data_IF_227853547452
#
_entry.id   IF_227853547452
#
_cell.length_a   1.000
_cell.length_b   1.000
_cell.length_c   1.000
_cell.angle_alpha   90.00
_cell.angle_beta   90.00
_cell.angle_gamma   90.00
#
_symmetry.space_group_name_H-M   'P 1'
#
loop_
_entity.id
_entity.type
_entity.pdbx_description
1 polymer ?
#
# COMPACT_ATOMS: atom_id res chain seq x y z
N UNK A 1 13.89 -49.73 78.97
CA UNK A 1 12.62 -49.87 79.23
C UNK A 1 11.38 -49.36 78.54
N UNK A 2 10.88 -49.81 78.15
CA UNK A 2 8.99 -49.48 77.68
C UNK A 2 9.18 -48.38 76.34
N UNK A 3 9.06 -49.38 74.87
CA UNK A 3 8.06 -49.38 73.94
C UNK A 3 6.79 -49.12 74.98
N UNK A 4 5.41 -48.09 73.85
CA UNK A 4 5.16 -49.07 72.87
C UNK A 4 4.54 -47.11 72.10
N UNK A 5 3.97 -47.06 70.37
CA UNK A 5 3.37 -48.16 70.02
C UNK A 5 2.72 -46.99 68.84
N UNK A 6 2.61 -47.50 67.50
CA UNK A 6 1.48 -47.01 66.61
C UNK A 6 1.04 -46.15 66.20
N UNK A 7 1.12 -45.76 65.05
CA UNK A 7 -0.17 -45.24 64.06
C UNK A 7 0.12 -44.58 62.83
N UNK A 8 -0.41 -45.44 61.98
CA UNK A 8 -0.47 -45.52 60.35
C UNK A 8 -1.63 -44.81 60.02
N UNK A 9 -1.32 -43.41 59.48
CA UNK A 9 -2.06 -43.28 58.20
C UNK A 9 -1.36 -43.03 56.72
N UNK A 10 -1.55 -43.82 55.70
CA UNK A 10 -1.83 -42.99 54.74
C UNK A 10 -2.83 -42.31 54.08
N UNK A 11 -2.33 -40.92 53.48
CA UNK A 11 -2.96 -40.38 52.90
C UNK A 11 -2.66 -40.37 51.24
N UNK A 12 -3.17 -40.14 50.24
CA UNK A 12 -2.89 -40.29 48.97
C UNK A 12 -3.11 -38.97 48.60
N UNK A 13 -2.12 -37.45 48.38
CA UNK A 13 -1.92 -36.71 47.88
C UNK A 13 -2.20 -37.08 46.13
N UNK A 14 -3.15 -36.76 45.61
CA UNK A 14 -3.16 -36.25 43.88
C UNK A 14 -2.48 -35.25 43.38
N UNK A 15 -1.74 -35.52 42.22
CA UNK A 15 -0.84 -34.02 42.17
C UNK A 15 -1.77 -33.94 41.00
N UNK A 16 -2.47 -32.92 40.93
CA UNK A 16 -3.23 -32.75 39.57
C UNK A 16 -2.13 -31.87 39.12
N UNK A 17 -1.84 -32.07 37.55
CA UNK A 17 -0.98 -31.74 36.52
C UNK A 17 -1.98 -30.74 35.67
N UNK A 18 -2.32 -29.68 36.41
CA UNK A 18 -2.91 -28.42 34.98
C UNK A 18 -1.76 -28.38 34.11
N UNK A 19 -1.97 -28.52 33.13
CA UNK A 19 -1.65 -28.46 31.75
C UNK A 19 -2.81 -27.03 31.27
N UNK A 20 -1.94 -25.81 31.50
CA UNK A 20 -2.56 -24.42 30.97
C UNK A 20 -2.28 -24.73 29.39
N UNK A 21 -2.89 -25.18 28.38
CA UNK A 21 -3.02 -25.01 27.09
C UNK A 21 -3.38 -23.43 26.91
N UNK A 22 -2.12 -22.77 26.73
CA UNK A 22 -2.43 -21.64 25.97
C UNK A 22 -2.40 -21.97 24.70
N UNK A 23 -3.86 -21.52 24.35
CA UNK A 23 -4.67 -20.91 22.95
C UNK A 23 -3.81 -19.72 22.43
N UNK A 24 -3.51 -19.67 20.99
CA UNK A 24 -3.11 -18.59 20.88
C UNK A 24 -4.46 -17.26 20.87
N UNK A 25 -4.60 -16.25 20.88
CA UNK A 25 -5.44 -15.87 21.45
C UNK A 25 -5.95 -15.13 19.97
N UNK A 26 -7.23 -15.20 19.78
CA UNK A 26 -8.12 -14.02 19.14
C UNK A 26 -8.25 -12.72 19.25
N UNK A 27 -7.40 -12.53 19.49
CA UNK A 27 -6.91 -10.53 20.43
C UNK A 27 -5.69 -10.47 18.86
N UNK A 28 -5.01 -10.84 18.70
CA UNK A 28 -4.08 -10.19 17.18
C UNK A 28 -4.69 -10.19 16.10
N UNK A 29 -5.58 -10.71 15.64
CA UNK A 29 -6.90 -10.50 14.72
C UNK A 29 -7.79 -9.51 14.95
N UNK A 30 -8.56 -9.69 16.25
CA UNK A 30 -9.14 -8.25 16.45
C UNK A 30 -8.61 -6.81 16.54
N UNK A 31 -6.82 -6.69 16.84
CA UNK A 31 -6.26 -5.91 16.97
C UNK A 31 -5.97 -4.51 15.74
N UNK A 32 -5.24 -6.38 14.39
CA UNK A 32 -5.03 -5.94 13.35
C UNK A 32 -6.29 -5.04 12.45
N UNK A 33 -7.52 -5.58 12.75
CA UNK A 33 -8.89 -5.10 12.31
C UNK A 33 -9.16 -3.66 13.35
N UNK A 34 -8.91 -3.51 14.06
CA UNK A 34 -8.64 -2.16 14.85
C UNK A 34 -7.97 -0.87 14.26
N UNK A 35 -6.48 -1.70 14.09
CA UNK A 35 -5.88 -0.63 14.05
C UNK A 35 -6.02 0.12 12.27
N UNK A 36 -6.74 -1.03 11.29
CA UNK A 36 -7.09 -0.58 10.23
C UNK A 36 -8.25 0.09 10.02
N UNK A 37 -8.83 0.50 11.27
CA UNK A 37 -10.28 0.88 11.08
C UNK A 37 -9.69 2.09 11.66
N UNK A 38 -9.06 2.53 12.38
CA UNK A 38 -8.47 3.79 13.23
C UNK A 38 -7.76 4.28 12.41
N UNK A 39 -6.66 3.69 11.14
CA UNK A 39 -6.29 4.74 10.14
C UNK A 39 -7.22 5.10 9.16
N UNK A 40 -8.39 4.60 8.64
CA UNK A 40 -8.82 4.87 8.17
C UNK A 40 -10.10 5.97 8.21
N UNK A 41 -10.58 6.57 9.91
CA UNK A 41 -11.12 7.34 10.56
C UNK A 41 -9.54 8.52 10.51
N UNK A 42 -8.27 8.33 10.77
CA UNK A 42 -7.31 8.77 11.68
C UNK A 42 -7.36 10.28 10.35
N UNK A 43 -6.14 10.97 10.73
CA UNK A 43 -5.63 11.84 10.19
C UNK A 43 -4.68 11.95 8.76
N UNK A 44 -4.95 12.65 8.30
CA UNK A 44 -4.14 12.23 6.43
C UNK A 44 -3.03 12.03 6.80
N UNK A 45 -2.06 12.35 7.32
CA UNK A 45 -0.29 12.24 7.76
C UNK A 45 -0.18 11.12 8.59
N UNK A 46 -1.10 10.51 9.40
CA UNK A 46 -1.14 9.43 10.04
C UNK A 46 -1.45 8.23 8.80
N UNK A 47 -2.29 8.28 8.37
CA UNK A 47 -3.11 7.23 7.27
C UNK A 47 -1.28 7.12 6.53
N UNK A 48 -0.95 8.24 5.64
CA UNK A 48 0.26 7.97 4.96
C UNK A 48 1.59 7.66 5.46
N UNK A 49 1.85 7.88 7.19
CA UNK A 49 3.02 7.35 7.64
C UNK A 49 2.78 5.97 7.78
N UNK A 50 1.86 4.88 8.21
CA UNK A 50 1.42 4.27 8.53
C UNK A 50 1.25 3.09 7.11
N UNK A 51 0.71 3.72 6.06
CA UNK A 51 0.96 2.85 4.58
C UNK A 51 2.09 2.49 4.40
N UNK A 52 3.05 4.06 4.59
CA UNK A 52 4.22 4.30 3.55
C UNK A 52 5.38 3.15 4.87
N UNK A 53 4.91 2.71 6.19
CA UNK A 53 5.70 2.21 7.28
C UNK A 53 5.64 0.96 6.63
N UNK A 54 4.16 0.41 6.56
CA UNK A 54 3.89 -1.22 6.23
C UNK A 54 4.47 -1.83 5.26
N UNK A 55 4.40 -1.21 4.07
CA UNK A 55 4.83 -1.32 2.48
C UNK A 55 6.55 -1.48 2.81
N UNK A 56 7.23 -0.53 3.33
CA UNK A 56 8.47 -0.90 3.52
C UNK A 56 9.08 -1.75 4.15
N UNK A 57 8.01 -1.98 5.11
CA UNK A 57 8.21 -3.07 6.02
C UNK A 57 8.43 -4.56 5.64
N UNK A 58 7.52 -4.66 4.68
CA UNK A 58 6.36 -5.57 3.84
C UNK A 58 7.34 -6.00 3.06
N UNK A 59 8.42 -5.27 2.01
CA UNK A 59 9.57 -5.16 1.06
C UNK A 59 10.42 -5.75 1.83
N UNK A 60 10.85 -4.83 3.06
CA UNK A 60 12.10 -5.74 3.83
C UNK A 60 12.21 -7.29 3.92
N UNK A 61 10.80 -7.62 4.65
CA UNK A 61 10.33 -8.57 5.48
C UNK A 61 10.46 -9.69 4.10
N UNK A 62 10.21 -10.14 2.72
CA UNK A 62 9.78 -10.73 1.42
C UNK A 62 10.79 -10.37 0.70
N UNK A 63 12.33 -11.12 0.72
CA UNK A 63 13.37 -11.29 -0.42
C UNK A 63 12.28 -11.68 -1.94
N UNK A 64 11.42 -11.84 -2.26
CA UNK A 64 10.88 -12.37 -3.40
C UNK A 64 10.41 -10.68 -3.94
N UNK A 65 9.94 -9.65 -3.10
CA UNK A 65 9.68 -8.04 -3.29
C UNK A 65 10.74 -7.55 -3.29
N UNK A 66 12.19 -8.12 -2.71
CA UNK A 66 13.44 -7.52 -2.50
C UNK A 66 13.93 -7.55 -3.79
N UNK A 67 13.73 -8.88 -4.66
CA UNK A 67 14.45 -9.71 -6.37
C UNK A 67 13.53 -8.85 -7.11
N UNK A 68 12.32 -7.97 -6.78
CA UNK A 68 11.61 -6.98 -7.97
C UNK A 68 10.18 -8.38 -8.54
N UNK A 69 9.54 -9.46 -7.90
CA UNK A 69 9.34 -10.66 -8.26
C UNK A 69 7.76 -9.57 -8.79
N UNK A 70 6.93 -9.41 -9.89
CA UNK A 70 6.37 -8.39 -10.55
C UNK A 70 4.71 -8.99 -9.70
N UNK A 71 4.69 -10.53 -9.69
CA UNK A 71 3.17 -11.09 -9.17
C UNK A 71 3.18 -10.68 -7.57
N UNK A 72 4.28 -11.01 -6.82
CA UNK A 72 4.22 -10.28 -5.35
C UNK A 72 4.31 -8.87 -4.96
N UNK A 73 4.66 -8.06 -5.67
CA UNK A 73 4.47 -6.83 -5.74
C UNK A 73 3.14 -5.74 -6.56
N UNK A 74 2.66 -7.06 -7.20
CA UNK A 74 1.22 -6.67 -7.74
C UNK A 74 0.34 -7.15 -6.80
N UNK A 75 0.59 -7.75 -5.85
CA UNK A 75 -0.12 -8.56 -4.59
C UNK A 75 -0.23 -7.30 -3.19
N UNK A 76 1.10 -7.25 -3.28
CA UNK A 76 1.09 -6.13 -2.06
C UNK A 76 0.41 -4.93 -2.57
N UNK A 77 0.64 -4.24 -3.81
CA UNK A 77 -0.12 -3.32 -3.98
C UNK A 77 -1.57 -3.12 -3.93
N UNK A 78 -2.04 -4.83 -4.49
CA UNK A 78 -3.64 -4.83 -4.32
C UNK A 78 -4.55 -5.18 -2.70
N UNK A 79 -3.31 -5.77 -2.03
CA UNK A 79 -3.51 -5.37 -0.42
C UNK A 79 -3.50 -4.27 0.30
N UNK A 80 -2.15 -3.76 0.11
CA UNK A 80 -1.89 -3.06 1.33
C UNK A 80 -1.83 -1.33 0.64
N UNK A 81 -2.00 -1.19 -0.49
CA UNK A 81 -1.79 0.20 -1.20
C UNK A 81 -3.36 0.56 -1.57
N UNK A 82 -4.03 -0.59 -2.34
CA UNK A 82 -5.73 0.07 -2.99
C UNK A 82 -6.43 0.29 -2.02
N UNK A 83 -6.46 -0.65 -0.89
CA UNK A 83 -7.97 -0.07 0.14
C UNK A 83 -7.68 1.35 0.64
N UNK A 84 -6.58 1.99 0.52
CA UNK A 84 -6.14 3.21 1.06
C UNK A 84 -6.06 4.35 -0.65
N UNK A 85 -6.10 4.21 -1.61
CA UNK A 85 -6.22 4.75 -2.92
C UNK A 85 -7.66 4.95 -3.79
N UNK A 86 -8.31 6.09 -3.77
CA UNK A 86 -8.91 6.42 -4.94
C UNK A 86 -8.24 6.22 -6.37
N UNK A 87 -7.81 4.88 -6.81
CA UNK A 87 -7.54 4.37 -8.53
C UNK A 87 -8.03 5.04 -9.59
N UNK A 88 -9.88 5.08 -8.99
CA UNK A 88 -10.55 5.56 -10.09
C UNK A 88 -10.28 6.84 -10.39
N UNK A 89 -10.63 7.84 -9.72
CA UNK A 89 -10.45 9.17 -9.49
C UNK A 89 -9.03 9.30 -10.49
N UNK A 90 -8.02 8.71 -9.68
CA UNK A 90 -6.57 8.86 -10.24
C UNK A 90 -6.66 8.60 -11.52
N UNK A 91 -6.82 7.42 -12.12
CA UNK A 91 -7.41 7.06 -13.50
C UNK A 91 -7.87 8.07 -13.97
N UNK A 92 -9.30 8.79 -13.71
CA UNK A 92 -10.45 9.83 -14.64
C UNK A 92 -9.20 10.75 -14.77
N UNK A 93 -8.30 11.39 -13.96
CA UNK A 93 -8.04 12.89 -13.90
C UNK A 93 -7.24 12.63 -15.09
N UNK A 94 -6.14 11.46 -14.79
CA UNK A 94 -4.98 11.25 -15.54
C UNK A 94 -5.60 11.05 -17.43
N UNK A 95 -7.29 10.56 -17.34
CA UNK A 95 -7.50 10.01 -18.60
C UNK A 95 -8.39 11.69 -19.37
N UNK A 96 -8.71 12.33 -18.12
CA UNK A 96 -9.22 13.77 -18.31
C UNK A 96 -10.56 13.66 -19.32
N UNK A 97 -10.69 14.22 -20.32
CA UNK A 97 -11.85 14.47 -21.25
C UNK A 97 -12.16 13.67 -21.72
N UNK A 98 -11.56 12.48 -21.80
CA UNK A 98 -12.21 11.21 -22.86
C UNK A 98 -12.40 10.05 -21.64
N UNK A 99 -12.72 10.27 -20.30
CA UNK A 99 -13.46 9.48 -18.90
C UNK A 99 -14.63 9.80 -19.23
N UNK A 100 -15.35 10.90 -19.59
CA UNK A 100 -16.72 10.94 -19.31
C UNK A 100 -16.91 10.28 -21.35
N UNK A 101 -16.21 10.11 -22.01
CA UNK A 101 -16.49 9.09 -23.16
C UNK A 101 -16.66 7.68 -23.00
N UNK A 102 -15.78 7.67 -22.07
CA UNK A 102 -15.53 5.84 -21.57
C UNK A 102 -16.36 5.12 -21.41
N UNK A 103 -17.22 3.84 -21.29
CA UNK A 103 -17.88 2.75 -20.87
C UNK A 103 -17.57 2.57 -19.80
N UNK A 104 -18.44 1.97 -18.88
CA UNK A 104 -17.71 1.31 -17.90
C UNK A 104 -16.68 0.78 -17.62
N UNK A 105 -16.79 -0.56 -18.54
CA UNK A 105 -15.83 -1.60 -19.18
C UNK A 105 -14.42 -0.76 -19.30
N UNK A 106 -14.42 -0.01 -20.48
CA UNK A 106 -13.52 1.00 -20.41
C UNK A 106 -12.76 1.48 -19.56
N UNK A 107 -13.39 2.05 -18.73
CA UNK A 107 -13.17 2.75 -17.48
C UNK A 107 -12.46 1.32 -16.15
N UNK A 108 -12.95 0.30 -16.44
CA UNK A 108 -12.50 -0.81 -15.65
C UNK A 108 -11.28 -1.53 -16.12
N UNK A 109 -11.16 -1.28 -17.07
CA UNK A 109 -10.04 -1.79 -18.17
C UNK A 109 -8.86 -0.80 -18.14
N UNK A 110 -8.98 0.60 -18.17
CA UNK A 110 -8.25 1.62 -18.09
C UNK A 110 -7.57 1.83 -16.63
N UNK A 111 -8.34 1.87 -15.65
CA UNK A 111 -7.74 1.60 -14.00
C UNK A 111 -7.05 0.39 -14.18
N UNK A 112 -7.12 -0.59 -14.57
CA UNK A 112 -6.96 -1.91 -14.62
C UNK A 112 -5.21 -1.83 -15.14
N UNK A 113 -5.33 -1.56 -16.56
CA UNK A 113 -3.66 -1.18 -17.05
C UNK A 113 -3.19 0.09 -16.70
N UNK A 114 -3.42 0.93 -16.38
CA UNK A 114 -2.95 2.03 -15.82
C UNK A 114 -2.13 1.66 -13.94
N UNK A 115 -3.05 0.65 -13.68
CA UNK A 115 -2.52 0.06 -12.08
C UNK A 115 -1.53 -0.56 -12.52
N UNK A 116 -1.32 -1.35 -13.68
CA UNK A 116 -0.15 -2.40 -13.78
C UNK A 116 0.55 -2.04 -14.64
N UNK A 117 0.84 -0.80 -14.93
CA UNK A 117 1.78 0.12 -16.09
C UNK A 117 2.34 0.87 -14.34
N UNK A 118 1.95 1.77 -13.33
CA UNK A 118 2.58 2.36 -12.39
C UNK A 118 3.53 1.21 -11.49
N UNK A 119 2.69 -0.16 -11.78
CA UNK A 119 3.50 -1.21 -10.76
C UNK A 119 5.00 -1.34 -11.57
N UNK A 120 4.51 -1.76 -12.73
CA UNK A 120 5.66 -2.01 -13.47
C UNK A 120 6.97 -1.06 -13.37
N UNK A 121 6.27 0.29 -13.89
CA UNK A 121 7.61 1.39 -13.06
C UNK A 121 8.29 1.80 -12.50
N UNK A 122 7.52 1.58 -11.40
CA UNK A 122 8.46 1.88 -10.14
C UNK A 122 8.99 0.30 -9.33
N UNK A 123 8.62 -0.61 -9.84
CA UNK A 123 9.17 -2.22 -9.12
C UNK A 123 11.00 -1.99 -9.05
N UNK A 124 11.35 -1.09 -10.14
CA UNK A 124 12.90 -1.58 -9.81
C UNK A 124 13.36 -0.73 -8.12
N UNK A 125 12.12 0.71 -8.52
CA UNK A 125 13.12 1.53 -7.04
C UNK A 125 12.57 0.57 -5.62
N UNK A 126 11.15 -0.09 -5.94
CA UNK A 126 10.88 -0.73 -4.92
C UNK A 126 11.55 -2.57 -4.72
N UNK A 127 12.52 -2.61 -5.16
CA UNK A 127 13.26 -3.73 -5.43
C UNK A 127 14.50 -3.32 -4.65
N UNK A 128 15.16 -2.02 -4.46
CA UNK A 128 16.01 -1.41 -3.96
C UNK A 128 15.85 -1.50 -2.23
N UNK A 129 14.69 -1.19 -1.96
CA UNK A 129 14.11 -0.83 -0.66
C UNK A 129 15.53 -1.73 0.36
N UNK A 130 15.54 -1.16 1.82
CA UNK A 130 16.55 -2.09 2.36
C UNK A 130 16.54 -1.42 3.70
N UNK A 131 17.17 -0.71 4.56
CA UNK A 131 17.24 -0.20 5.61
C UNK A 131 16.49 1.59 5.46
N UNK A 132 15.49 1.77 4.25
CA UNK A 132 14.90 2.91 4.09
C UNK A 132 13.92 2.97 5.33
N UNK A 133 13.42 4.52 5.52
CA UNK A 133 12.91 4.85 6.75
C UNK A 133 11.82 6.02 5.94
N UNK A 134 10.40 6.02 6.71
CA UNK A 134 9.63 7.02 6.06
C UNK A 134 10.07 8.40 6.99
N UNK A 135 10.24 8.97 6.62
CA UNK A 135 10.37 10.76 7.14
C UNK A 135 9.31 11.46 6.97
N UNK A 136 8.87 12.06 7.79
CA UNK A 136 7.34 12.90 7.39
C UNK A 136 7.17 13.95 7.32
N UNK A 137 6.91 14.91 6.45
CA UNK A 137 7.39 16.49 6.76
C UNK A 137 6.55 16.67 7.03
N UNK A 138 6.68 18.23 7.43
CA UNK A 138 5.48 19.29 8.49
C UNK A 138 4.77 19.20 7.64
N UNK A 139 3.48 18.73 8.23
CA UNK A 139 2.12 18.82 7.80
C UNK A 139 1.37 20.16 8.04
N UNK A 140 0.86 20.98 7.23
CA UNK A 140 0.72 22.54 7.13
C UNK A 140 -1.09 22.52 7.27
N UNK A 141 -1.55 21.38 6.89
CA UNK A 141 -3.27 21.24 6.52
C UNK A 141 -3.49 21.39 5.00
N UNK A 142 -4.41 21.70 4.61
CA UNK A 142 -4.89 22.15 3.44
C UNK A 142 -6.62 22.48 3.33
N UNK A 143 -7.04 22.72 2.50
CA UNK A 143 -9.17 22.69 2.41
C UNK A 143 -9.28 21.31 3.47
N UNK A 144 -10.32 21.52 3.93
CA UNK A 144 -10.94 20.90 4.59
C UNK A 144 -11.21 19.41 4.03
N UNK A 145 -11.46 19.05 2.76
CA UNK A 145 -11.77 18.09 2.17
C UNK A 145 -10.45 17.62 0.72
N UNK A 146 -9.41 18.31 1.19
CA UNK A 146 -8.12 18.18 -0.11
C UNK A 146 -6.96 18.61 0.39
N UNK A 147 -6.15 17.47 0.53
CA UNK A 147 -4.58 18.24 1.75
C UNK A 147 -3.63 17.33 0.96
N UNK A 148 -2.41 18.26 1.02
CA UNK A 148 -1.40 17.35 0.83
C UNK A 148 -0.24 17.25 1.58
N UNK A 149 -0.30 15.76 1.95
CA UNK A 149 1.18 15.11 2.73
C UNK A 149 2.59 14.85 2.18
N UNK A 150 3.44 15.20 3.34
CA UNK A 150 4.51 15.36 2.53
C UNK A 150 5.32 14.02 3.17
N UNK A 151 5.81 13.41 2.57
CA UNK A 151 7.15 12.61 2.81
C UNK A 151 8.61 12.68 2.33
N UNK A 152 9.09 12.02 2.95
CA UNK A 152 10.96 11.46 2.48
C UNK A 152 10.90 10.33 2.72
N UNK A 153 11.58 9.32 1.77
CA UNK A 153 12.25 7.78 1.61
C UNK A 153 13.53 8.10 2.06
N UNK A 154 13.73 7.89 3.57
CA UNK A 154 15.48 7.63 3.56
C UNK A 154 16.17 6.94 3.85
N UNK A 155 17.68 6.39 3.61
CA UNK A 155 18.42 5.35 3.67
C UNK A 155 19.48 6.07 4.25
N UNK A 156 20.19 5.24 4.72
CA UNK A 156 21.95 5.21 5.47
C UNK A 156 22.45 6.06 4.83
N UNK A 157 22.46 5.48 3.34
CA UNK A 157 23.06 6.31 2.10
C UNK A 157 22.37 6.44 0.89
N UNK A 158 23.12 7.83 0.54
CA UNK A 158 22.05 8.06 -0.83
C UNK A 158 20.91 9.53 -0.41
N UNK A 159 20.66 9.87 -1.19
CA UNK A 159 19.57 11.19 -1.07
C UNK A 159 18.52 10.60 -0.77
N UNK A 160 17.94 11.53 -0.33
CA UNK A 160 16.10 11.17 0.39
C UNK A 160 15.54 11.41 -0.95
N UNK A 161 14.40 10.04 -0.86
CA UNK A 161 13.43 9.91 -2.27
C UNK A 161 12.51 10.75 -1.57
N UNK A 162 12.20 11.72 -2.25
CA UNK A 162 10.53 12.89 -1.95
C UNK A 162 9.09 12.15 -2.44
N UNK A 163 8.52 11.91 -1.81
CA UNK A 163 7.30 11.40 -2.16
C UNK A 163 6.35 12.70 -1.28
N UNK A 164 5.24 13.04 -1.90
CA UNK A 164 4.25 13.45 -2.01
C UNK A 164 2.91 12.71 -1.76
N UNK A 165 1.82 13.16 -0.93
CA UNK A 165 0.49 12.68 -1.87
C UNK A 165 -0.80 13.99 -1.63
N UNK A 166 -1.48 13.36 -2.39
CA UNK A 166 -2.50 14.19 -2.41
C UNK A 166 -3.57 13.30 -2.25
N UNK A 167 -4.73 13.75 -1.04
CA UNK A 167 -5.35 13.01 -0.32
C UNK A 167 -6.80 14.26 0.01
N UNK A 168 -8.28 12.87 -0.57
CA UNK A 168 -9.47 13.55 -0.53
C UNK A 168 -10.20 13.01 0.82
N UNK A 169 -11.14 13.67 1.27
CA UNK A 169 -11.65 13.27 2.25
C UNK A 169 -13.01 12.53 1.65
N UNK A 170 -13.34 10.81 2.10
CA UNK A 170 -14.21 10.15 1.05
C UNK A 170 -14.84 9.86 2.51
N UNK A 171 -15.96 8.99 2.14
CA UNK A 171 -17.13 7.91 2.80
C UNK A 171 -15.92 7.32 3.46
N UNK A 172 -15.79 7.42 4.88
CA UNK A 172 -15.19 6.18 5.92
C UNK A 172 -13.80 6.67 5.79
N UNK A 173 -13.12 7.91 5.71
CA UNK A 173 -11.82 8.74 5.61
C UNK A 173 -10.85 9.11 4.69
N UNK A 174 -10.15 9.27 4.86
CA UNK A 174 -9.10 9.69 3.60
C UNK A 174 -8.97 8.86 2.94
N UNK A 175 -8.45 9.54 1.42
CA UNK A 175 -8.18 8.33 -0.02
C UNK A 175 -6.98 8.92 -0.77
N UNK A 176 -5.83 8.66 -0.76
CA UNK A 176 -4.70 9.33 -1.88
C UNK A 176 -5.37 9.29 -3.08
N UNK A 177 -5.80 10.31 -3.67
CA UNK A 177 -5.69 10.27 -5.40
C UNK A 177 -4.72 10.51 -6.28
N UNK A 178 -3.26 10.89 -5.90
CA UNK A 178 -2.44 11.25 -6.88
C UNK A 178 -1.07 11.31 -5.82
N UNK A 179 -0.11 10.81 -6.52
CA UNK A 179 1.17 10.67 -5.60
C UNK A 179 2.52 11.68 -6.45
N UNK A 180 3.11 12.55 -6.01
CA UNK A 180 4.43 13.09 -6.71
C UNK A 180 5.86 12.37 -6.35
N UNK A 181 6.30 11.93 -7.42
CA UNK A 181 7.56 11.26 -6.65
C UNK A 181 8.65 11.36 -7.65
N UNK A 182 9.52 12.41 -6.57
CA UNK A 182 10.78 13.11 -6.91
C UNK A 182 9.84 14.66 -7.60
N UNK A 183 9.61 15.60 -7.26
CA UNK A 183 8.63 16.49 -8.05
C UNK A 183 7.95 16.29 -9.08
N UNK A 184 7.56 15.32 -9.44
CA UNK A 184 6.65 14.87 -10.97
C UNK A 184 5.40 14.09 -10.36
N UNK A 185 3.84 14.82 -10.58
CA UNK A 185 2.95 14.56 -10.04
C UNK A 185 2.48 13.49 -10.93
N UNK A 186 1.76 12.24 -10.37
CA UNK A 186 1.63 11.23 -11.63
C UNK A 186 0.67 11.07 -12.25
N UNK A 187 -0.17 11.70 -12.10
CA UNK A 187 -1.35 12.27 -12.56
C UNK A 187 -1.22 13.17 -14.53
N UNK A 188 -0.75 14.19 -13.49
CA UNK A 188 0.08 15.22 -14.92
C UNK A 188 0.85 14.77 -15.51
N UNK A 189 1.59 13.77 -15.57
CA UNK A 189 2.88 13.12 -16.21
C UNK A 189 2.09 12.48 -16.79
N UNK A 190 1.24 11.75 -16.79
CA UNK A 190 0.51 10.79 -17.84
C UNK A 190 -1.01 11.04 -18.45
N UNK A 191 -1.25 12.79 -17.84
CA UNK A 191 -2.17 12.91 -18.73
C UNK A 191 -2.24 13.86 -20.27
N UNK A 192 -0.96 14.38 -20.39
CA UNK A 192 -0.52 14.69 -21.74
C UNK A 192 -0.49 13.93 -22.77
N UNK A 193 0.32 12.09 -22.50
CA UNK A 193 0.55 11.21 -23.10
C UNK A 193 -1.06 10.46 -23.41
N UNK A 194 -1.92 10.23 -22.08
CA UNK A 194 -2.88 10.09 -22.59
C UNK A 194 -3.77 10.33 -23.57
N UNK A 195 -3.83 11.50 -23.30
CA UNK A 195 -4.90 12.78 -24.40
C UNK A 195 -4.15 12.96 -25.49
N UNK A 196 -2.87 12.45 -26.31
CA UNK A 196 -2.46 12.46 -27.38
C UNK A 196 -3.04 10.87 -27.59
N UNK A 197 -2.85 9.67 -26.62
CA UNK A 197 -3.19 8.74 -27.17
C UNK A 197 -4.55 8.67 -27.85
N UNK A 198 -5.23 8.85 -26.86
CA UNK A 198 -7.00 8.81 -27.19
C UNK A 198 -7.16 9.99 -28.12
N UNK A 199 -6.74 10.92 -28.48
CA UNK A 199 -6.38 11.70 -30.04
C UNK A 199 -6.37 11.13 -31.35
N UNK A 200 -5.22 9.91 -31.01
CA UNK A 200 -5.32 9.10 -32.28
C UNK A 200 -6.09 8.15 -32.32
N UNK A 201 -6.24 7.41 -31.55
CA UNK A 201 -6.81 5.66 -31.28
C UNK A 201 -8.12 6.12 -30.55
N UNK A 202 -8.58 6.73 -29.91
CA UNK A 202 -9.79 6.87 -28.89
C UNK A 202 -9.44 6.42 -27.89
N UNK A 203 -10.21 5.93 -26.77
CA UNK A 203 -10.34 5.41 -25.58
C UNK A 203 -10.00 4.00 -25.95
N UNK A 204 -9.99 3.11 -26.45
CA UNK A 204 -9.42 1.47 -27.33
C UNK A 204 -8.44 1.87 -27.64
N UNK A 205 -7.58 2.76 -28.26
CA UNK A 205 -6.51 2.95 -28.75
C UNK A 205 -5.70 2.85 -27.20
N UNK A 206 -5.99 4.05 -26.45
CA UNK A 206 -4.93 4.07 -25.36
C UNK A 206 -5.24 2.94 -24.63
N UNK A 207 -6.33 1.89 -24.55
CA UNK A 207 -6.21 0.90 -23.63
C UNK A 207 -5.53 -0.50 -24.30
N UNK A 208 -5.46 0.01 -25.83
CA UNK A 208 -4.27 -1.35 -26.35
C UNK A 208 -3.03 -0.91 -26.53
N UNK A 209 -2.72 0.27 -26.36
CA UNK A 209 -1.46 0.95 -25.39
C UNK A 209 -1.07 0.41 -24.24
N UNK A 210 -1.39 0.55 -23.68
CA UNK A 210 -1.04 0.66 -22.19
C UNK A 210 -0.92 -1.28 -22.35
N UNK A 211 -2.28 -1.61 -22.33
CA UNK A 211 -2.05 -3.20 -22.76
C UNK A 211 -0.22 -4.28 -23.29
N UNK A 212 -0.09 -3.51 -24.47
CA UNK A 212 0.93 -3.78 -25.13
C UNK A 212 2.41 -3.15 -23.87
N UNK A 213 2.29 -2.05 -23.47
CA UNK A 213 3.34 -1.61 -22.80
C UNK A 213 3.76 -2.82 -21.90
N UNK A 214 2.12 -3.16 -21.40
CA UNK A 214 2.27 -3.44 -19.70
C UNK A 214 2.92 -5.07 -20.39
N UNK A 215 2.75 -5.51 -21.24
CA UNK A 215 3.13 -6.78 -22.17
C UNK A 215 4.48 -6.74 -22.55
N UNK A 216 4.95 -5.74 -22.44
CA UNK A 216 6.62 -5.79 -23.01
C UNK A 216 7.55 -5.14 -21.85
N UNK A 217 7.18 -4.89 -20.54
CA UNK A 217 7.72 -4.84 -19.48
C UNK A 217 8.32 -2.81 -19.40
N UNK A 218 7.88 -2.39 -20.38
CA UNK A 218 8.62 -1.08 -20.90
C UNK A 218 8.22 0.23 -19.74
N UNK A 219 9.31 0.51 -19.33
CA UNK A 219 8.86 1.82 -18.75
C UNK A 219 8.11 3.22 -19.44
N UNK A 220 7.21 3.89 -20.15
CA UNK A 220 7.01 5.11 -20.79
C UNK A 220 8.36 6.31 -20.62
N UNK A 221 8.88 5.86 -19.55
CA UNK A 221 10.18 7.60 -19.26
C UNK A 221 11.27 6.95 -20.25
N UNK A 222 11.29 5.94 -20.70
CA UNK A 222 12.61 5.66 -21.30
C UNK A 222 12.24 5.49 -22.86
N UNK A 223 12.11 6.52 -23.60
CA UNK A 223 12.55 6.81 -24.93
C UNK A 223 13.73 6.24 -25.17
N UNK A 224 13.68 5.87 -26.48
CA UNK A 224 14.94 4.75 -27.10
C UNK A 224 15.34 5.95 -27.93
#
# INVERSE_FOLDING_TARGET
MNKPSIGRTLSAGVLALLMASAMPTMDAFAQATAANAAVKAGAPDELVRTLSTDVLDSIKKDKSLQSGDFGKLQALVDEKILPYVNFEKMTQLAVGRGWRQATPEQRQALSREFRTLLVRTYSGAMSQVRDHQVKMLPFRGGKEDDVVVRTQIVAPRGDPIQLDYRLEKADGGWKIYDVNVLGVWLVENYKNSFASEINQGGIDGLIKSLTERNRQGGDPGKKA
#
